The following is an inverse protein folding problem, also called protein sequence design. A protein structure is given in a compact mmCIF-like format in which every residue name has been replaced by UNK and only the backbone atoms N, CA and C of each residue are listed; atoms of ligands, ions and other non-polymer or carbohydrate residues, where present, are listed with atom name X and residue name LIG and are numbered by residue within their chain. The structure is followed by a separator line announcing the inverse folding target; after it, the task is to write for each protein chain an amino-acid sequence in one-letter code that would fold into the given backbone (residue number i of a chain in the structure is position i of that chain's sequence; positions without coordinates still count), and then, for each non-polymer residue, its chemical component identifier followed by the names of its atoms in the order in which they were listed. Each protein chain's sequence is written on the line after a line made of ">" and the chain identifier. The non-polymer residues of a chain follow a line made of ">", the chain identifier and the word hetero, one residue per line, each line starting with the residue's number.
data_IF_648127581983
#
_entry.id   IF_648127581983
#
_cell.length_a   1.000
_cell.length_b   1.000
_cell.length_c   1.000
_cell.angle_alpha   90.00
_cell.angle_beta   90.00
_cell.angle_gamma   90.00
#
_symmetry.space_group_name_H-M   'P 1'
#
loop_
_entity.id
_entity.type
_entity.pdbx_description
1 polymer ?
#
# COMPACT_ATOMS: atom_id res chain seq x y z
N UNK A 1 13.58 23.87 -18.00
CA UNK A 1 13.75 24.52 -15.89
C UNK A 1 14.59 22.74 -15.60
N UNK A 2 15.02 23.33 -14.80
CA UNK A 2 16.04 21.97 -13.99
C UNK A 2 15.01 22.19 -13.19
N UNK A 3 15.27 20.78 -12.25
CA UNK A 3 14.31 20.01 -10.88
C UNK A 3 14.88 21.01 -9.71
N UNK A 4 13.89 21.11 -9.15
CA UNK A 4 14.37 22.07 -7.80
C UNK A 4 15.12 21.11 -6.87
N UNK A 5 16.52 21.81 -6.40
CA UNK A 5 17.40 21.50 -6.01
C UNK A 5 17.42 22.06 -4.47
N UNK A 6 16.91 23.45 -4.22
CA UNK A 6 17.01 23.92 -3.20
C UNK A 6 15.79 23.88 -1.92
N UNK A 7 16.61 23.35 -0.71
CA UNK A 7 15.24 23.31 0.26
C UNK A 7 15.02 24.32 0.50
N UNK A 8 13.31 24.62 0.62
CA UNK A 8 12.11 25.87 0.89
C UNK A 8 11.00 25.31 1.52
N UNK A 9 10.97 25.85 2.63
CA UNK A 9 9.51 25.41 2.92
C UNK A 9 8.25 25.24 2.47
N UNK A 10 8.02 26.17 1.58
CA UNK A 10 6.74 25.56 0.42
C UNK A 10 6.99 24.15 -0.46
N UNK A 11 8.36 23.58 -0.63
CA UNK A 11 8.39 22.95 -1.29
C UNK A 11 8.35 21.22 -0.01
N UNK A 12 8.85 21.39 0.72
CA UNK A 12 8.31 20.28 2.30
C UNK A 12 7.01 20.45 2.46
N UNK A 13 6.41 21.52 2.31
CA UNK A 13 5.07 21.71 2.73
C UNK A 13 4.11 20.48 1.72
N UNK A 14 4.66 20.84 0.46
CA UNK A 14 4.08 20.43 -0.99
C UNK A 14 4.02 18.97 -1.17
N UNK A 15 5.57 18.81 -0.34
CA UNK A 15 5.84 17.09 -0.31
C UNK A 15 4.78 16.38 0.74
N UNK A 16 5.12 16.72 2.02
CA UNK A 16 4.65 16.37 3.02
C UNK A 16 2.36 16.36 3.15
N UNK A 17 2.05 17.28 2.45
CA UNK A 17 0.85 17.14 2.04
C UNK A 17 0.59 15.54 0.95
N UNK A 18 1.36 15.81 -0.08
CA UNK A 18 0.75 14.96 -1.26
C UNK A 18 1.44 13.43 -0.19
N UNK A 19 2.08 12.83 0.46
CA UNK A 19 2.46 11.94 1.19
C UNK A 19 0.84 11.52 2.31
N UNK A 20 0.62 12.76 2.73
CA UNK A 20 -0.36 12.69 3.88
C UNK A 20 -1.47 12.09 2.89
N UNK A 21 -1.85 12.63 1.49
CA UNK A 21 -2.89 12.30 0.86
C UNK A 21 -2.29 11.19 0.03
N UNK A 22 -1.96 9.87 0.56
CA UNK A 22 -1.46 8.68 0.06
C UNK A 22 -0.14 8.43 -1.00
N UNK A 23 -0.42 9.63 -1.14
CA UNK A 23 1.14 9.55 -2.60
C UNK A 23 2.55 9.28 -1.90
N UNK A 24 3.04 8.00 -2.83
CA UNK A 24 4.28 7.86 -2.34
C UNK A 24 5.09 8.56 -2.78
N UNK A 25 6.48 8.85 -2.12
CA UNK A 25 7.54 9.72 -2.79
C UNK A 25 8.09 9.46 -3.72
N UNK A 26 8.01 8.25 -4.13
CA UNK A 26 8.67 7.88 -5.24
C UNK A 26 7.42 8.47 -6.65
N UNK A 27 6.42 8.58 -6.21
CA UNK A 27 5.82 9.36 -7.56
C UNK A 27 5.39 10.21 -7.31
N UNK A 28 5.81 11.19 -6.43
CA UNK A 28 5.86 12.81 -5.86
C UNK A 28 7.09 13.04 -6.71
N UNK A 29 8.52 12.49 -5.82
CA UNK A 29 9.33 12.84 -7.21
C UNK A 29 9.94 12.55 -8.40
N UNK A 30 8.57 11.92 -9.51
CA UNK A 30 8.74 11.85 -10.60
C UNK A 30 8.15 13.40 -11.52
N UNK A 31 7.21 14.19 -10.69
CA UNK A 31 7.15 15.24 -11.67
C UNK A 31 8.26 16.21 -11.72
N UNK A 32 8.18 17.06 -12.63
CA UNK A 32 9.17 18.02 -13.17
C UNK A 32 9.43 19.15 -12.10
N UNK A 33 8.48 19.54 -11.30
CA UNK A 33 8.06 20.78 -10.38
C UNK A 33 8.62 20.21 -9.14
N UNK A 34 8.96 18.65 -9.06
CA UNK A 34 9.64 18.08 -7.46
C UNK A 34 10.95 17.73 -7.49
N UNK A 35 11.90 17.64 -6.33
CA UNK A 35 13.37 17.27 -6.27
C UNK A 35 13.49 16.01 -6.34
N UNK A 36 14.67 15.96 -6.66
CA UNK A 36 14.76 14.34 -6.98
C UNK A 36 14.89 13.50 -5.38
N UNK A 37 14.46 12.23 -5.62
CA UNK A 37 14.69 11.60 -4.41
C UNK A 37 15.71 11.46 -3.74
N UNK A 38 16.97 12.17 -3.91
CA UNK A 38 18.25 11.73 -3.44
C UNK A 38 17.96 13.22 -2.78
N UNK A 39 18.11 14.06 -2.78
CA UNK A 39 17.59 15.72 -2.96
C UNK A 39 16.84 15.88 -1.31
N UNK A 40 15.39 14.82 -1.11
CA UNK A 40 14.74 14.81 0.19
C UNK A 40 14.98 13.83 0.78
N UNK A 41 16.00 12.74 0.77
CA UNK A 41 16.30 11.91 1.48
C UNK A 41 17.71 12.39 1.99
N UNK A 42 18.53 13.13 1.56
CA UNK A 42 19.89 14.10 2.02
C UNK A 42 19.31 14.91 2.91
N UNK A 43 18.10 15.77 3.07
CA UNK A 43 17.03 16.77 3.86
C UNK A 43 16.47 16.05 5.05
N UNK A 44 16.46 14.86 4.78
CA UNK A 44 15.46 14.17 6.05
C UNK A 44 17.02 14.17 6.28
N UNK A 45 17.90 13.28 6.19
CA UNK A 45 19.19 12.78 7.24
C UNK A 45 20.10 14.21 7.93
N UNK A 46 19.69 15.19 7.07
CA UNK A 46 20.40 16.76 8.01
C UNK A 46 19.86 17.38 8.76
N UNK A 47 20.39 16.84 9.84
CA UNK A 47 20.28 17.42 11.49
C UNK A 47 19.80 19.37 11.69
N UNK A 48 19.88 19.97 10.47
CA UNK A 48 19.66 21.49 10.51
C UNK A 48 17.97 21.36 10.23
N UNK A 49 17.52 20.36 9.65
CA UNK A 49 16.18 20.31 8.96
C UNK A 49 15.62 19.55 9.84
N UNK A 50 15.65 19.47 11.17
CA UNK A 50 14.84 18.02 11.97
C UNK A 50 13.60 18.59 12.33
N UNK A 51 12.91 19.70 11.62
CA UNK A 51 11.59 20.41 11.43
C UNK A 51 10.95 19.94 10.81
N UNK A 52 11.90 19.75 9.35
CA UNK A 52 11.37 18.74 8.23
C UNK A 52 10.88 17.37 8.70
N UNK A 53 11.89 16.87 9.41
CA UNK A 53 11.78 14.64 9.47
C UNK A 53 10.92 14.79 10.20
N UNK A 54 10.23 16.03 11.07
CA UNK A 54 8.93 16.11 12.35
C UNK A 54 7.69 15.93 11.06
N UNK A 55 7.76 16.66 10.69
CA UNK A 55 7.04 17.08 9.88
C UNK A 55 6.18 15.80 8.45
N UNK A 56 7.57 15.44 8.30
CA UNK A 56 7.22 14.26 7.37
C UNK A 56 6.90 12.72 7.89
N UNK A 57 7.43 13.06 9.14
CA UNK A 57 6.87 11.54 10.25
C UNK A 57 5.31 11.77 10.61
N UNK A 58 4.79 13.17 10.88
CA UNK A 58 3.71 13.21 10.61
C UNK A 58 2.87 13.14 9.57
N UNK A 59 3.53 13.21 8.19
CA UNK A 59 2.67 12.90 7.03
C UNK A 59 2.85 11.86 7.13
N UNK A 60 3.71 10.65 7.76
CA UNK A 60 3.32 9.42 6.71
C UNK A 60 2.88 8.74 8.11
N UNK A 61 2.46 9.45 9.38
CA UNK A 61 1.41 8.98 10.22
C UNK A 61 0.04 9.18 9.58
N UNK A 62 -0.58 10.36 9.36
CA UNK A 62 -1.71 10.57 8.22
C UNK A 62 -2.00 9.71 7.40
N UNK A 63 -0.79 9.45 6.41
CA UNK A 63 -0.18 8.46 5.06
C UNK A 63 -1.21 7.40 5.84
N UNK A 64 -1.13 6.57 6.70
CA UNK A 64 -1.41 5.66 7.26
C UNK A 64 -2.95 5.28 7.26
N UNK A 65 -3.47 6.54 8.28
CA UNK A 65 -4.83 6.24 8.05
C UNK A 65 -5.35 6.58 7.13
N UNK A 66 -5.26 6.92 6.33
CA UNK A 66 -6.13 7.59 5.11
C UNK A 66 -5.56 6.00 4.16
N UNK A 67 -4.72 5.05 4.29
CA UNK A 67 -4.21 3.70 3.76
C UNK A 67 -5.41 2.48 4.23
N UNK A 68 -5.64 2.95 5.55
CA UNK A 68 -6.57 2.06 6.00
C UNK A 68 -8.33 2.27 5.78
N UNK A 69 -8.46 3.63 5.50
CA UNK A 69 -9.63 4.25 5.09
C UNK A 69 -9.92 3.62 4.04
N UNK A 70 -9.03 3.53 2.54
CA UNK A 70 -9.24 2.85 0.87
C UNK A 70 -9.22 1.17 1.21
N UNK A 71 -8.96 0.98 2.28
CA UNK A 71 -9.06 -0.79 2.34
C UNK A 71 -10.31 -1.23 2.11
N UNK A 72 -11.24 -0.53 2.72
CA UNK A 72 -12.83 -0.92 2.46
C UNK A 72 -13.22 -0.81 1.20
N UNK A 73 -12.60 0.43 0.53
CA UNK A 73 -13.09 0.74 -0.95
C UNK A 73 -12.70 -0.12 -1.99
N UNK A 74 -11.79 -0.59 -1.29
CA UNK A 74 -10.95 -2.21 -2.37
C UNK A 74 -11.42 -2.94 -2.58
N UNK A 75 -12.04 -3.43 -0.96
CA UNK A 75 -12.83 -4.37 -0.82
C UNK A 75 -14.18 -4.75 -1.37
N UNK A 76 -14.43 -3.76 -1.28
CA UNK A 76 -16.18 -3.03 -1.81
C UNK A 76 -16.13 -2.83 -3.64
N UNK A 77 -14.83 -2.76 -4.26
CA UNK A 77 -14.32 -2.47 -5.21
C UNK A 77 -14.92 -4.16 -6.58
N UNK A 78 -15.51 -4.21 -6.93
CA UNK A 78 -15.92 -5.68 -8.07
C UNK A 78 -16.00 -5.22 -9.24
N UNK A 79 -14.69 -4.16 -9.80
CA UNK A 79 -14.75 -4.11 -11.26
C UNK A 79 -13.44 -4.64 -11.36
N UNK A 80 -13.73 -5.15 -12.91
CA UNK A 80 -12.90 -6.13 -13.78
C UNK A 80 -12.89 -7.54 -12.97
N UNK A 81 -13.69 -7.71 -12.40
CA UNK A 81 -14.06 -9.52 -11.47
C UNK A 81 -14.04 -10.28 -12.66
N UNK A 82 -15.03 -10.07 -13.78
CA UNK A 82 -15.03 -10.78 -14.78
C UNK A 82 -14.86 -9.83 -16.25
N UNK A 83 -14.38 -11.31 -16.63
CA UNK A 83 -14.06 -10.92 -18.05
C UNK A 83 -14.53 -12.01 -19.03
N UNK A 84 -15.08 -11.59 -20.40
CA UNK A 84 -15.51 -12.44 -21.10
C UNK A 84 -14.35 -13.45 -21.70
N UNK A 85 -15.27 -14.71 -21.52
CA UNK A 85 -14.36 -16.12 -22.27
C UNK A 85 -14.76 -16.16 -23.65
N UNK A 86 -13.62 -15.76 -24.61
CA UNK A 86 -13.75 -16.11 -25.84
C UNK A 86 -13.40 -17.51 -26.73
N UNK A 87 -13.85 -17.98 -27.87
CA UNK A 87 -13.56 -18.87 -28.33
C UNK A 87 -12.18 -18.98 -29.57
N UNK A 88 -12.09 -19.54 -30.05
CA UNK A 88 -10.74 -19.65 -31.14
C UNK A 88 -11.32 -18.58 -32.04
N UNK A 89 -12.00 -18.17 -32.30
CA UNK A 89 -12.92 -17.38 -33.09
C UNK A 89 -13.53 -15.71 -32.95
N UNK A 90 -12.75 -15.66 -31.18
CA UNK A 90 -12.64 -14.34 -31.24
C UNK A 90 -14.64 -13.91 -30.47
N UNK A 91 -15.51 -14.82 -30.39
CA UNK A 91 -16.60 -14.54 -29.99
C UNK A 91 -17.01 -15.17 -28.64
N UNK A 92 -17.90 -14.40 -27.43
CA UNK A 92 -17.51 -14.02 -26.16
C UNK A 92 -18.55 -15.76 -26.39
N UNK A 93 -17.81 -16.52 -25.61
CA UNK A 93 -18.82 -17.99 -25.23
C UNK A 93 -19.80 -17.71 -23.84
N UNK A 94 -18.96 -16.84 -23.14
CA UNK A 94 -19.41 -16.61 -21.33
C UNK A 94 -18.74 -15.84 -20.68
N UNK A 95 -18.75 -15.87 -19.92
CA UNK A 95 -17.74 -14.84 -18.61
C UNK A 95 -17.41 -16.07 -17.67
N UNK A 96 -15.74 -15.54 -17.33
CA UNK A 96 -15.11 -16.25 -16.51
C UNK A 96 -14.36 -15.14 -15.66
N UNK A 97 -14.04 -15.49 -13.87
CA UNK A 97 -13.76 -14.83 -12.99
C UNK A 97 -11.96 -14.52 -13.57
N UNK A 98 -11.87 -13.12 -13.00
CA UNK A 98 -10.83 -12.71 -12.76
C UNK A 98 -9.96 -12.28 -12.27
N UNK A 99 -9.69 -13.95 -11.94
CA UNK A 99 -8.38 -14.24 -11.13
C UNK A 99 -7.32 -12.73 -10.44
N UNK A 100 -6.62 -11.90 -11.58
CA UNK A 100 -6.00 -11.43 -11.64
C UNK A 100 -6.47 -9.76 -10.73
N UNK A 101 -7.50 -9.69 -11.33
CA UNK A 101 -7.92 -8.45 -10.45
C UNK A 101 -8.20 -8.58 -8.98
N UNK A 102 -9.03 -10.05 -8.52
CA UNK A 102 -8.96 -10.03 -7.55
C UNK A 102 -7.91 -9.97 -6.69
N UNK A 103 -6.92 -11.12 -6.68
CA UNK A 103 -5.25 -11.11 -6.39
C UNK A 103 -4.54 -9.74 -6.72
N UNK A 104 -5.05 -8.47 -6.90
CA UNK A 104 -4.74 -7.48 -7.08
C UNK A 104 -4.83 -6.63 -5.97
N UNK A 105 -6.48 -6.90 -5.87
CA UNK A 105 -6.95 -6.40 -4.93
C UNK A 105 -6.90 -6.61 -3.47
N UNK A 106 -6.83 -8.27 -3.41
CA UNK A 106 -6.09 -8.60 -2.37
C UNK A 106 -4.73 -7.90 -1.83
N UNK A 107 -3.67 -8.20 -3.01
CA UNK A 107 -2.38 -7.72 -2.86
C UNK A 107 -2.23 -6.08 -2.13
N UNK A 108 -3.70 -5.19 -2.71
CA UNK A 108 -3.62 -3.43 -2.48
C UNK A 108 -3.93 -3.83 -1.11
N UNK A 109 -4.59 -4.70 -0.43
CA UNK A 109 -5.08 -3.93 0.55
C UNK A 109 -3.69 -4.91 1.75
N UNK A 110 -4.02 -5.78 1.36
CA UNK A 110 -2.35 -6.59 2.04
C UNK A 110 -1.16 -5.45 2.49
N UNK A 111 -0.76 -4.85 1.23
CA UNK A 111 0.22 -3.98 1.30
C UNK A 111 0.19 -2.75 2.36
N UNK A 112 -1.64 -2.28 2.13
CA UNK A 112 -1.74 -1.19 2.91
C UNK A 112 -2.12 -1.40 4.28
N UNK A 113 -2.43 -2.33 4.61
CA UNK A 113 -2.10 -2.91 5.98
C UNK A 113 -0.90 -2.66 6.67
N UNK A 114 0.09 -4.12 5.94
CA UNK A 114 1.47 -3.92 6.33
C UNK A 114 2.17 -2.32 6.23
N UNK A 115 1.82 -1.46 5.39
CA UNK A 115 2.41 -0.10 5.75
C UNK A 115 1.69 0.50 6.72
N UNK A 116 0.67 0.54 7.52
CA UNK A 116 0.25 1.01 8.54
C UNK A 116 0.01 0.49 9.61
N UNK A 117 0.71 -0.96 9.92
CA UNK A 117 0.97 -1.73 10.41
C UNK A 117 2.82 -0.80 11.19
N UNK A 118 3.51 -0.63 10.38
CA UNK A 118 4.89 0.18 10.59
C UNK A 118 4.78 1.07 10.46
N UNK A 119 3.57 2.06 10.00
CA UNK A 119 3.75 3.68 10.26
C UNK A 119 3.24 3.88 11.83
N UNK A 120 2.27 3.08 12.26
CA UNK A 120 1.76 3.12 13.12
C UNK A 120 1.24 2.06 13.96
N UNK A 121 2.04 1.19 14.81
CA UNK A 121 2.11 0.17 15.21
C UNK A 121 1.34 0.18 16.48
N UNK A 122 0.94 1.37 17.49
CA UNK A 122 0.19 1.44 18.29
C UNK A 122 -1.38 1.26 17.80
N UNK A 123 -1.22 1.74 17.01
CA UNK A 123 -2.73 1.79 16.72
C UNK A 123 -3.52 0.85 15.89
N UNK A 124 -2.28 0.35 14.55
CA UNK A 124 -2.70 -0.53 13.67
C UNK A 124 -2.34 -1.94 13.82
N UNK A 125 -1.09 -2.05 14.51
CA UNK A 125 -0.11 -3.22 14.99
C UNK A 125 -1.38 -4.52 15.39
N UNK A 126 -0.74 -5.73 15.30
CA UNK A 126 -1.47 -6.75 15.60
C UNK A 126 -0.96 -7.10 17.20
N UNK A 127 -1.83 -6.95 18.10
CA UNK A 127 -1.66 -7.24 19.63
C UNK A 127 -1.74 -8.56 19.27
N UNK A 128 -0.65 -9.44 20.07
CA UNK A 128 -0.66 -10.50 20.36
C UNK A 128 -0.92 -10.89 21.57
N UNK A 129 -1.96 -11.33 22.15
CA UNK A 129 -2.59 -11.54 23.37
C UNK A 129 -1.82 -12.99 24.07
N UNK A 130 -1.32 -13.17 24.88
CA UNK A 130 -0.65 -13.97 25.37
C UNK A 130 -1.84 -15.31 25.67
N UNK A 131 -2.36 -16.02 24.67
CA UNK A 131 -3.25 -17.17 24.96
C UNK A 131 -3.87 -17.51 26.17
N UNK A 132 -5.10 -16.68 25.96
CA UNK A 132 -6.07 -17.70 26.26
C UNK A 132 -7.21 -17.80 24.69
N UNK A 133 -6.38 -19.18 23.93
CA UNK A 133 -7.49 -19.66 22.81
C UNK A 133 -7.31 -19.01 21.60
N UNK A 134 -6.86 -19.39 20.89
CA UNK A 134 -6.53 -19.17 19.74
C UNK A 134 -7.50 -18.17 18.69
N UNK A 135 -7.47 -16.92 18.85
CA UNK A 135 -8.44 -16.40 17.61
C UNK A 135 -7.08 -15.35 16.53
N UNK A 136 -6.20 -16.49 15.75
CA UNK A 136 -5.62 -16.03 14.73
C UNK A 136 -6.55 -15.01 14.22
N UNK A 137 -5.81 -13.60 14.03
CA UNK A 137 -6.90 -13.05 13.18
C UNK A 137 -7.05 -13.67 12.00
N UNK A 138 -8.55 -13.28 10.92
CA UNK A 138 -8.86 -14.36 10.08
C UNK A 138 -7.80 -13.64 8.77
N UNK A 139 -7.49 -12.37 8.73
CA UNK A 139 -6.81 -11.43 7.73
C UNK A 139 -5.00 -11.91 7.81
N UNK A 140 -4.47 -12.17 9.00
CA UNK A 140 -3.20 -12.70 9.08
C UNK A 140 -3.48 -14.63 8.33
N UNK A 141 -4.12 -15.05 8.55
CA UNK A 141 -4.66 -16.10 8.36
C UNK A 141 -4.55 -16.34 6.23
N UNK A 142 -5.48 -15.00 6.10
CA UNK A 142 -5.56 -14.85 4.54
C UNK A 142 -4.12 -14.91 4.23
N UNK A 143 -3.10 -13.75 4.45
CA UNK A 143 -2.04 -13.60 4.20
C UNK A 143 -0.90 -14.54 4.40
N UNK A 144 -0.69 -15.57 5.27
CA UNK A 144 0.17 -16.61 5.48
C UNK A 144 -0.69 -17.56 4.19
N UNK A 145 -1.58 -17.89 3.59
CA UNK A 145 -2.33 -18.59 2.64
C UNK A 145 -1.85 -18.19 1.30
N UNK A 146 -2.35 -16.66 1.52
CA UNK A 146 -1.08 -16.37 0.27
C UNK A 146 0.22 -16.45 -0.47
N UNK A 147 0.59 -16.85 0.77
CA UNK A 147 2.29 -16.49 1.21
C UNK A 147 3.00 -18.04 1.21
N UNK A 148 2.12 -18.80 0.17
CA UNK A 148 2.76 -20.17 0.40
C UNK A 148 3.00 -21.33 1.05
N UNK A 149 1.70 -21.85 1.85
CA UNK A 149 1.54 -23.21 2.28
C UNK A 149 0.41 -23.93 1.52
N UNK A 150 0.81 -24.35 -0.01
CA UNK A 150 0.01 -25.26 -0.56
C UNK A 150 0.34 -26.34 0.11
N UNK A 151 -0.12 -27.28 1.09
CA UNK A 151 -0.28 -28.48 2.19
C UNK A 151 -0.70 -29.28 1.33
N UNK A 152 -0.55 -30.37 0.72
CA UNK A 152 -0.76 -31.22 -0.50
C UNK A 152 -1.88 -30.95 -0.89
N UNK A 153 -1.46 -31.14 -2.26
CA UNK A 153 -2.31 -32.56 -3.51
C UNK A 153 -2.18 -33.85 -2.91
N UNK A 154 -3.46 -34.39 -2.21
CA UNK A 154 -3.99 -35.78 -2.12
C UNK A 154 -3.60 -36.54 -3.92
N UNK A 155 -2.90 -37.31 -3.47
CA UNK A 155 -2.04 -38.04 -4.40
C UNK A 155 -3.31 -39.06 -4.76
N UNK A 156 -4.18 -39.27 -5.44
CA UNK A 156 -5.81 -39.58 -6.35
C UNK A 156 -4.82 -41.73 -6.14
N UNK A 157 -5.20 -42.32 -5.81
CA UNK A 157 -5.63 -43.65 -6.11
C UNK A 157 -4.84 -44.32 -7.85
#
# INVERSE_FOLDING_TARGET
>A
MGRPTKFTQALVDRICERIADRESLRSICRDEEMPAMSSVLSWLADEDKAAFRVKYALAREIQADGFVDEMVEIADDRADDWIEKKNASGETTGWQENGEAIRRSQLRIATRQWVAEKLKPKKYGSKVEPDQGVVTGEVSQLLEDINGKTRGLPNGS
#
